data_IF_526262409723
#
_entry.id   IF_526262409723
#
_cell.length_a   1.000
_cell.length_b   1.000
_cell.length_c   1.000
_cell.angle_alpha   90.00
_cell.angle_beta   90.00
_cell.angle_gamma   90.00
#
_symmetry.space_group_name_H-M   'P 1'
#
loop_
_entity.id
_entity.type
_entity.pdbx_description
1 polymer ?
#
# COMPACT_ATOMS: atom_id res chain seq x y z
N UNK A 1 -14.68 12.85 -0.23
CA UNK A 1 -13.16 13.40 -1.58
C UNK A 1 -12.75 11.49 -1.20
N UNK A 2 -12.25 11.14 -2.20
CA UNK A 2 -11.42 9.45 -2.21
C UNK A 2 -9.97 10.63 -2.32
N UNK A 3 -9.06 9.55 -1.61
CA UNK A 3 -7.36 9.73 -2.13
C UNK A 3 -7.43 8.52 -2.52
N UNK A 4 -7.87 7.54 -3.15
CA UNK A 4 -7.58 6.10 -3.11
C UNK A 4 -8.61 5.37 -3.61
N UNK A 5 -9.04 4.83 -4.86
CA UNK A 5 -10.42 3.93 -5.12
C UNK A 5 -10.51 2.69 -4.17
N UNK A 6 -11.75 3.05 -3.64
CA UNK A 6 -12.27 1.89 -3.19
C UNK A 6 -14.12 2.28 -3.24
N UNK A 7 -14.37 0.92 -3.20
CA UNK A 7 -15.79 0.46 -3.01
C UNK A 7 -16.45 -0.77 -2.65
N UNK A 8 -17.49 -0.98 -1.49
CA UNK A 8 -17.77 -1.93 -0.99
C UNK A 8 -17.64 -2.71 -2.03
N UNK A 9 -17.33 -4.35 -2.05
CA UNK A 9 -17.55 -5.45 -2.92
C UNK A 9 -17.48 -6.52 -2.17
N UNK A 10 -17.89 -7.40 -1.92
CA UNK A 10 -18.57 -8.35 -0.51
C UNK A 10 -17.86 -9.63 -1.01
N UNK A 11 -17.65 -9.84 -2.53
CA UNK A 11 -17.09 -10.95 -3.61
C UNK A 11 -15.98 -11.05 -3.22
N UNK A 12 -15.16 -10.28 -4.06
CA UNK A 12 -13.53 -10.10 -3.88
C UNK A 12 -13.14 -9.19 -2.89
N UNK A 13 -13.39 -8.42 -2.43
CA UNK A 13 -12.97 -7.49 -1.09
C UNK A 13 -11.66 -6.96 -2.15
N UNK A 14 -11.59 -6.81 -3.54
CA UNK A 14 -9.74 -6.22 -4.03
C UNK A 14 -9.65 -4.88 -4.39
N UNK A 15 -10.98 -4.22 -4.16
CA UNK A 15 -10.54 -2.67 -3.94
C UNK A 15 -9.68 -1.98 -2.73
N UNK A 16 -8.99 -1.30 -3.43
CA UNK A 16 -8.37 -0.35 -2.08
C UNK A 16 -6.92 0.00 -2.25
N UNK A 17 -5.88 0.06 -1.17
CA UNK A 17 -4.90 0.06 -0.60
C UNK A 17 -3.91 -0.70 -0.22
N UNK A 18 -3.15 -1.81 -0.96
CA UNK A 18 -2.60 -3.16 -0.69
C UNK A 18 -1.08 -2.87 -0.27
N UNK A 19 -0.72 -3.97 0.10
CA UNK A 19 1.35 -4.37 0.75
C UNK A 19 1.36 -5.78 0.06
N UNK A 20 1.76 -5.90 -1.11
CA UNK A 20 2.68 -7.13 -1.47
C UNK A 20 3.98 -7.78 -0.83
N UNK A 21 4.18 -9.17 -0.07
CA UNK A 21 5.38 -9.14 -0.14
C UNK A 21 5.44 -10.66 -1.41
N UNK A 22 6.90 -10.52 -2.02
CA UNK A 22 7.21 -11.89 -2.55
C UNK A 22 8.68 -11.92 -2.57
N UNK A 23 8.40 -13.25 -2.61
CA UNK A 23 10.24 -14.43 -2.14
C UNK A 23 10.68 -14.09 -3.71
N UNK A 24 11.78 -13.36 -3.93
CA UNK A 24 12.50 -13.67 -5.18
C UNK A 24 13.17 -14.98 -5.92
N UNK A 25 13.22 -16.03 -4.46
CA UNK A 25 13.98 -17.17 -4.46
C UNK A 25 13.15 -18.21 -5.61
N UNK A 26 11.67 -18.07 -5.01
CA UNK A 26 11.00 -18.98 -5.42
C UNK A 26 9.67 -18.41 -6.13
N UNK A 27 10.23 -16.81 -6.17
CA UNK A 27 8.60 -16.51 -6.89
C UNK A 27 7.44 -16.16 -6.22
N UNK A 28 7.31 -16.78 -5.03
CA UNK A 28 5.87 -16.82 -4.78
C UNK A 28 5.45 -15.68 -4.00
N UNK A 29 4.10 -15.11 -4.64
CA UNK A 29 3.59 -13.79 -3.89
C UNK A 29 2.55 -13.75 -2.71
N UNK A 30 2.41 -13.09 -2.01
CA UNK A 30 1.28 -13.00 -0.90
C UNK A 30 0.71 -11.10 -0.55
N UNK A 31 0.10 -11.11 -0.25
CA UNK A 31 -0.44 -9.56 0.19
C UNK A 31 -0.10 -9.78 2.14
N UNK A 32 -0.24 -8.65 2.26
CA UNK A 32 -0.41 -8.63 3.99
C UNK A 32 -1.54 -8.97 4.55
N UNK A 33 -2.25 -9.20 3.74
CA UNK A 33 -3.44 -9.02 4.15
C UNK A 33 -4.25 -10.56 3.54
N UNK A 34 -5.71 -10.96 3.92
CA UNK A 34 -6.26 -12.14 3.06
C UNK A 34 -6.16 -11.99 1.37
N UNK A 35 -6.76 -10.71 1.51
CA UNK A 35 -7.01 -10.22 0.33
C UNK A 35 -6.10 -9.43 -0.49
N UNK A 36 -6.10 -9.30 -1.57
CA UNK A 36 -6.51 -9.66 -2.70
C UNK A 36 -5.77 -10.64 -3.32
N UNK A 37 -4.55 -10.81 -2.95
CA UNK A 37 -3.69 -12.04 -3.53
C UNK A 37 -4.49 -13.54 -3.26
N UNK A 38 -5.64 -13.89 -2.42
CA UNK A 38 -6.48 -15.36 -2.22
C UNK A 38 -5.42 -16.27 -2.08
N UNK A 39 -4.09 -16.19 -1.71
CA UNK A 39 -3.09 -17.05 -1.08
C UNK A 39 -3.72 -17.72 0.02
N UNK A 40 -3.47 -19.37 0.05
CA UNK A 40 -3.61 -19.79 1.69
C UNK A 40 -2.39 -19.25 2.36
N UNK A 41 -2.37 -19.32 3.53
CA UNK A 41 -1.98 -19.01 4.36
C UNK A 41 -1.67 -19.67 5.85
N UNK A 42 -0.46 -20.05 6.49
CA UNK A 42 -0.57 -20.78 7.56
C UNK A 42 -1.21 -20.22 8.74
N UNK A 43 -0.88 -18.93 9.19
CA UNK A 43 -2.21 -18.64 9.95
C UNK A 43 -2.30 -17.03 9.55
N UNK A 44 -3.31 -16.45 10.32
CA UNK A 44 -3.95 -14.93 10.21
C UNK A 44 -4.93 -14.77 11.16
N UNK A 45 -4.41 -13.56 11.71
CA UNK A 45 -5.38 -12.56 12.74
C UNK A 45 -5.95 -11.38 11.97
N UNK A 46 -6.70 -10.54 12.42
CA UNK A 46 -7.10 -9.23 12.34
C UNK A 46 -7.50 -8.74 14.21
N UNK A 47 -6.83 -7.81 14.61
CA UNK A 47 -6.80 -7.11 15.53
C UNK A 47 -7.24 -5.91 15.82
N UNK A 48 -8.30 -5.43 16.14
CA UNK A 48 -9.17 -4.00 15.89
C UNK A 48 -8.46 -3.24 17.28
N UNK A 49 -7.78 -2.26 17.56
CA UNK A 49 -7.67 -1.11 19.11
C UNK A 49 -8.45 -0.11 18.36
N UNK A 50 -8.97 0.91 19.49
CA UNK A 50 -9.25 2.37 19.57
C UNK A 50 -8.49 3.14 18.36
N UNK A 51 -7.02 2.96 18.16
CA UNK A 51 -6.18 3.63 17.87
C UNK A 51 -5.56 3.36 16.37
N UNK A 52 -5.95 1.71 16.17
CA UNK A 52 -5.08 1.25 14.87
C UNK A 52 -6.20 -0.29 14.90
N UNK A 53 -5.68 -0.51 13.40
CA UNK A 53 -5.75 -2.10 12.93
C UNK A 53 -4.73 -2.57 12.75
N UNK A 54 -4.44 -4.13 13.55
CA UNK A 54 -3.73 -4.75 12.86
C UNK A 54 -3.35 -5.98 12.48
N UNK A 55 -2.88 -6.25 11.34
CA UNK A 55 -2.76 -7.39 10.96
C UNK A 55 -1.36 -8.61 10.90
N UNK A 56 -2.00 -9.74 11.16
CA UNK A 56 -0.60 -10.61 11.62
C UNK A 56 -0.81 -11.85 10.58
N UNK A 57 0.06 -12.25 10.10
CA UNK A 57 -0.06 -12.97 8.88
C UNK A 57 1.39 -13.94 9.37
N UNK A 58 1.30 -15.35 8.82
CA UNK A 58 1.95 -15.92 8.39
C UNK A 58 2.21 -17.13 7.42
N UNK A 59 3.07 -16.84 6.20
CA UNK A 59 3.38 -17.51 5.08
C UNK A 59 4.69 -17.82 5.11
N UNK A 60 4.73 -19.10 4.56
CA UNK A 60 5.83 -19.80 4.12
C UNK A 60 7.58 -19.62 4.86
N UNK A 61 6.99 -19.80 6.17
CA UNK A 61 8.37 -19.37 7.16
C UNK A 61 8.58 -17.72 7.27
N UNK A 62 7.87 -17.27 7.17
CA UNK A 62 7.63 -15.33 6.47
C UNK A 62 6.48 -14.99 7.93
N UNK A 63 6.92 -14.49 9.41
CA UNK A 63 5.49 -13.70 10.05
C UNK A 63 5.59 -12.43 9.62
N UNK A 64 4.45 -11.84 9.44
CA UNK A 64 4.42 -10.51 9.23
C UNK A 64 3.21 -9.78 10.29
N UNK A 65 3.77 -8.50 10.78
CA UNK A 65 2.87 -7.63 11.80
C UNK A 65 2.60 -6.33 11.30
N UNK A 66 1.56 -6.08 10.41
CA UNK A 66 1.41 -4.58 9.58
C UNK A 66 0.14 -3.79 10.20
N UNK A 67 0.53 -2.99 11.22
CA UNK A 67 -0.32 -1.75 12.21
C UNK A 67 -0.82 -0.69 11.22
N UNK A 68 -1.88 -0.66 11.00
CA UNK A 68 -2.17 0.79 10.53
C UNK A 68 -3.26 1.76 11.45
N UNK A 69 -2.48 3.30 11.18
CA UNK A 69 -3.04 3.94 12.40
C UNK A 69 -3.14 5.28 11.25
N UNK A 70 -4.25 6.31 11.66
CA UNK A 70 -4.13 7.53 10.97
C UNK A 70 -4.11 8.95 11.90
N UNK A 71 -2.99 9.48 11.54
CA UNK A 71 -2.87 10.63 12.63
C UNK A 71 -4.13 11.90 12.25
N UNK A 72 -4.23 12.52 13.66
CA UNK A 72 -4.73 13.94 13.36
C UNK A 72 -4.67 14.99 12.38
N UNK A 73 -3.37 15.00 11.49
CA UNK A 73 -3.33 15.64 10.54
C UNK A 73 -3.13 14.98 9.20
N UNK A 74 -4.09 13.73 9.13
CA UNK A 74 -4.43 13.40 7.86
C UNK A 74 -3.65 12.45 7.20
N UNK A 75 -2.34 12.19 7.90
CA UNK A 75 -1.38 10.90 7.42
C UNK A 75 -1.76 9.52 7.50
N UNK A 76 -1.91 8.71 6.90
CA UNK A 76 -1.93 7.37 7.30
C UNK A 76 -0.89 6.41 6.89
N UNK A 77 -0.51 5.53 8.39
CA UNK A 77 0.84 5.21 8.29
C UNK A 77 0.87 3.47 9.07
N UNK A 78 1.70 2.80 7.74
CA UNK A 78 1.36 1.50 7.51
C UNK A 78 2.65 1.27 8.20
N UNK A 79 2.77 0.57 9.29
CA UNK A 79 3.73 0.30 9.50
C UNK A 79 4.16 -1.81 9.60
N UNK A 80 4.96 -2.49 8.66
CA UNK A 80 5.16 -3.44 8.50
C UNK A 80 6.33 -4.04 9.08
N UNK A 81 6.22 -4.91 9.67
CA UNK A 81 7.34 -5.80 10.50
C UNK A 81 7.34 -6.84 9.73
N UNK A 82 8.60 -7.63 9.70
CA UNK A 82 8.72 -9.36 8.75
C UNK A 82 10.06 -9.84 9.65
N UNK A 83 9.70 -10.76 9.79
CA UNK A 83 10.78 -11.68 10.53
C UNK A 83 10.68 -12.92 9.77
N UNK A 84 11.83 -13.20 9.45
CA UNK A 84 12.27 -14.64 9.15
C UNK A 84 12.29 -15.42 10.09
N UNK A 85 11.39 -16.58 9.75
CA UNK A 85 11.03 -17.68 11.16
C UNK A 85 11.80 -19.17 10.31
N UNK A 86 12.55 -18.86 9.39
CA UNK A 86 13.45 -20.10 8.91
C UNK A 86 15.16 -19.66 9.52
N UNK A 87 15.63 -21.08 9.24
CA UNK A 87 17.22 -21.16 9.35
C UNK A 87 18.35 -20.13 8.35
N UNK A 88 17.66 -19.47 7.35
CA UNK A 88 18.49 -19.41 6.02
C UNK A 88 18.08 -18.36 5.99
N UNK A 89 18.89 -17.35 5.24
CA UNK A 89 18.45 -16.02 4.51
C UNK A 89 17.45 -16.20 3.18
N UNK A 90 16.70 -15.06 3.48
CA UNK A 90 15.55 -14.93 2.80
C UNK A 90 15.54 -13.64 1.53
N UNK A 91 15.30 -13.61 0.64
CA UNK A 91 15.57 -12.61 -0.27
C UNK A 91 13.46 -11.68 -0.69
N UNK A 92 13.96 -10.61 0.11
CA UNK A 92 11.76 -10.66 0.00
C UNK A 92 12.07 -9.01 -0.95
N UNK A 93 10.83 -9.23 -1.58
CA UNK A 93 10.64 -7.53 -2.30
C UNK A 93 9.03 -7.09 -1.46
N UNK A 94 9.71 -6.33 -0.75
CA UNK A 94 8.02 -5.54 -0.57
C UNK A 94 7.01 -4.57 -1.78
N UNK A 95 6.12 -4.71 -1.68
CA UNK A 95 5.12 -3.41 -2.70
C UNK A 95 4.14 -2.75 -2.75
N UNK A 96 4.04 -1.50 -2.13
CA UNK A 96 2.33 -0.99 -1.68
C UNK A 96 1.90 -0.72 -3.29
N UNK A 97 0.52 -0.46 -3.12
CA UNK A 97 -0.09 -0.57 -4.49
C UNK A 97 -1.07 -0.06 -4.20
N UNK A 98 -1.97 0.93 -4.89
CA UNK A 98 -3.15 1.84 -4.81
C UNK A 98 -3.32 2.31 -5.58
N UNK A 99 -4.55 2.83 -6.62
CA UNK A 99 -5.06 3.31 -7.50
C UNK A 99 -5.49 4.26 -6.73
N UNK A 100 -4.95 5.64 -6.88
CA UNK A 100 -4.92 7.53 -6.64
C UNK A 100 -5.99 7.48 -7.71
N UNK A 101 -7.04 8.41 -6.93
CA UNK A 101 -8.15 8.96 -7.20
C UNK A 101 -8.32 10.75 -7.29
N UNK A 102 -7.99 11.19 -6.27
CA UNK A 102 -8.05 12.64 -6.17
C UNK A 102 -9.26 13.31 -6.16
N UNK A 103 -10.32 12.48 -6.16
CA UNK A 103 -11.49 12.99 -6.61
C UNK A 103 -12.79 12.95 -5.96
N UNK A 104 -14.15 13.06 -6.23
CA UNK A 104 -15.48 13.21 -5.43
C UNK A 104 -15.23 11.27 -5.86
N UNK A 105 -16.06 10.58 -4.83
CA UNK A 105 -16.39 9.20 -4.84
C UNK A 105 -16.93 8.76 -6.35
N UNK A 106 -18.06 9.88 -6.43
CA UNK A 106 -19.25 9.78 -7.32
C UNK A 106 -18.54 9.94 -9.01
N UNK A 107 -17.40 11.12 -8.97
CA UNK A 107 -16.98 11.12 -9.85
C UNK A 107 -15.75 9.95 -10.95
N UNK A 108 -15.26 9.14 -9.79
CA UNK A 108 -14.57 8.50 -10.27
C UNK A 108 -15.01 6.78 -10.50
N UNK A 109 -16.53 6.45 -9.76
CA UNK A 109 -17.39 5.58 -10.53
C UNK A 109 -18.12 5.79 -11.47
N UNK A 110 -18.28 7.35 -12.00
CA UNK A 110 -18.82 7.21 -12.86
C UNK A 110 -17.91 7.08 -14.35
N UNK A 111 -16.92 8.15 -14.39
CA UNK A 111 -16.01 7.98 -14.92
C UNK A 111 -14.02 7.34 -15.21
N UNK A 112 -13.64 6.56 -14.47
CA UNK A 112 -12.41 6.42 -13.57
C UNK A 112 -11.56 6.59 -14.48
N UNK A 113 -11.71 6.27 -15.93
CA UNK A 113 -10.37 6.39 -17.23
C UNK A 113 -10.57 7.57 -17.46
N UNK A 114 -11.30 8.29 -17.29
CA UNK A 114 -11.61 10.15 -17.39
C UNK A 114 -10.75 10.61 -16.53
N UNK A 115 -10.75 10.44 -14.94
CA UNK A 115 -10.33 10.87 -13.86
C UNK A 115 -9.29 10.64 -13.83
N UNK A 116 -8.57 9.81 -14.44
CA UNK A 116 -6.75 9.31 -14.26
C UNK A 116 -6.00 10.22 -15.09
N UNK A 117 -6.55 10.83 -15.95
CA UNK A 117 -5.75 12.13 -17.12
C UNK A 117 -5.79 13.11 -16.28
N UNK A 118 -6.15 13.81 -14.94
CA UNK A 118 -6.03 14.33 -14.44
C UNK A 118 -4.88 14.23 -13.63
N UNK A 119 -4.36 13.19 -13.11
CA UNK A 119 -3.36 12.73 -12.22
C UNK A 119 -2.20 12.68 -12.84
N UNK A 120 -1.42 13.57 -11.61
CA UNK A 120 0.68 13.90 -12.40
C UNK A 120 0.93 12.82 -11.02
N UNK A 121 1.81 12.55 -11.58
CA UNK A 121 3.08 11.63 -10.95
C UNK A 121 4.58 11.95 -11.07
N UNK A 122 4.77 12.26 -9.52
CA UNK A 122 6.94 12.75 -9.86
C UNK A 122 6.92 11.75 -8.19
N UNK A 123 8.45 11.21 -9.14
CA UNK A 123 9.49 10.50 -7.89
C UNK A 123 10.36 11.76 -7.59
N UNK A 124 9.97 11.52 -6.13
CA UNK A 124 11.00 12.37 -5.14
C UNK A 124 12.33 11.31 -4.72
N UNK A 125 13.39 11.74 -5.63
CA UNK A 125 14.45 10.40 -4.87
C UNK A 125 15.47 11.13 -3.56
N UNK A 126 15.09 11.84 -2.75
CA UNK A 126 15.63 11.93 -1.64
C UNK A 126 14.64 11.85 -0.52
N UNK A 127 13.41 11.75 -0.69
CA UNK A 127 12.81 11.58 0.18
C UNK A 127 11.95 10.43 0.01
N UNK A 128 12.40 9.51 -0.90
CA UNK A 128 12.02 8.00 -1.45
C UNK A 128 10.53 7.74 -1.29
N UNK A 129 10.07 9.17 -2.10
CA UNK A 129 8.52 9.45 -2.41
C UNK A 129 7.88 9.35 -3.58
N UNK A 130 6.51 9.63 -4.07
CA UNK A 130 6.15 9.30 -4.48
C UNK A 130 4.96 10.57 -4.91
N UNK A 131 4.83 11.73 -5.09
CA UNK A 131 3.81 12.77 -5.43
C UNK A 131 2.83 12.58 -6.44
N UNK A 132 1.93 12.88 -5.93
CA UNK A 132 0.67 12.78 -7.41
C UNK A 132 -0.12 13.99 -6.49
N UNK A 133 -0.07 14.60 -8.01
CA UNK A 133 -0.92 15.88 -7.82
C UNK A 133 -2.24 15.43 -8.74
N UNK A 134 -3.32 16.20 -8.23
CA UNK A 134 -4.65 16.01 -9.30
C UNK A 134 -4.86 17.58 -9.86
N UNK A 135 -4.42 17.57 -11.34
CA UNK A 135 -4.65 18.85 -12.08
C UNK A 135 -6.12 19.88 -12.20
N UNK A 136 -6.40 20.83 -11.38
CA UNK A 136 -7.67 21.01 -11.50
C UNK A 136 -8.68 21.31 -13.22
N UNK A 137 -9.95 20.85 -13.02
CA UNK A 137 -10.03 21.33 -14.51
C UNK A 137 -10.92 22.68 -14.73
N UNK A 138 -11.02 23.17 -13.52
CA UNK A 138 -11.68 25.11 -13.44
C UNK A 138 -11.06 25.35 -12.57
N UNK A 139 -10.92 27.03 -12.50
CA UNK A 139 -10.03 27.75 -11.83
C UNK A 139 -10.42 27.93 -10.09
N UNK A 140 -11.64 27.25 -9.78
CA UNK A 140 -12.50 27.31 -8.68
C UNK A 140 -12.02 26.10 -7.91
N UNK A 141 -11.41 24.90 -8.62
CA UNK A 141 -10.81 23.54 -8.20
C UNK A 141 -9.82 24.05 -7.26
N UNK A 142 -9.91 23.49 -6.16
CA UNK A 142 -8.62 23.33 -5.30
C UNK A 142 -7.86 21.93 -5.58
N UNK A 143 -6.51 22.58 -5.81
CA UNK A 143 -5.59 21.48 -5.79
C UNK A 143 -4.94 20.11 -4.86
N UNK A 144 -5.49 19.08 -5.22
CA UNK A 144 -5.01 18.25 -4.15
C UNK A 144 -3.66 17.29 -4.44
N UNK A 145 -3.43 16.80 -3.57
CA UNK A 145 -2.43 16.07 -3.42
C UNK A 145 -1.69 15.21 -2.50
N UNK A 146 -1.04 14.13 -3.19
CA UNK A 146 -1.30 12.66 -2.30
C UNK A 146 0.25 12.20 -2.39
N UNK A 147 0.78 12.28 -1.01
CA UNK A 147 1.91 11.64 -0.66
C UNK A 147 2.43 10.35 -0.36
N UNK A 148 3.07 9.72 -0.94
CA UNK A 148 3.27 8.11 -0.26
C UNK A 148 4.51 7.93 -0.44
N UNK A 149 4.88 7.61 0.84
CA UNK A 149 6.90 7.77 1.35
C UNK A 149 6.57 5.97 1.72
N UNK A 150 7.86 5.52 1.50
CA UNK A 150 8.04 4.44 2.04
C UNK A 150 9.79 5.01 3.01
N UNK A 151 9.42 4.62 4.15
CA UNK A 151 10.87 4.50 5.07
C UNK A 151 11.02 3.28 5.69
N UNK A 152 12.32 2.75 5.12
CA UNK A 152 12.94 1.87 6.01
C UNK A 152 13.85 1.74 7.34
N UNK A 153 13.13 0.89 8.16
CA UNK A 153 14.01 0.97 9.21
C UNK A 153 14.56 -0.48 9.31
N UNK A 154 16.09 -0.19 9.39
CA UNK A 154 17.30 -1.93 9.44
C UNK A 154 16.61 -2.66 11.09
N UNK A 155 15.97 -3.41 10.61
CA UNK A 155 15.94 -4.23 12.14
C UNK A 155 17.34 -4.85 12.17
N UNK A 156 17.73 -5.50 12.95
CA UNK A 156 18.41 -6.64 13.78
C UNK A 156 18.65 -8.20 13.07
N UNK A 157 19.85 -7.81 11.71
CA UNK A 157 20.13 -8.63 11.11
C UNK A 157 19.26 -8.38 9.57
N UNK A 158 18.99 -7.54 9.27
CA UNK A 158 18.33 -7.72 7.87
C UNK A 158 18.96 -6.51 6.75
N UNK A 159 19.63 -6.89 5.91
CA UNK A 159 19.96 -5.70 5.12
C UNK A 159 18.81 -5.13 4.13
N UNK A 160 18.44 -3.87 4.01
CA UNK A 160 17.43 -2.96 2.88
C UNK A 160 18.40 -2.26 2.01
N UNK A 161 17.65 -2.73 0.86
CA UNK A 161 17.72 -2.04 -0.61
C UNK A 161 16.68 -1.45 -0.92
N UNK A 162 16.47 0.05 -0.82
CA UNK A 162 15.15 0.66 -1.24
C UNK A 162 15.57 0.55 -2.68
N UNK A 163 14.44 0.61 -3.26
CA UNK A 163 14.17 0.26 -5.11
C UNK A 163 13.18 1.59 -5.00
N UNK A 164 13.87 2.32 -5.68
CA UNK A 164 12.80 3.42 -6.18
C UNK A 164 11.06 2.73 -6.81
N UNK A 165 9.88 2.83 -6.30
CA UNK A 165 8.97 3.19 -7.28
C UNK A 165 8.53 3.47 -8.46
N UNK A 166 8.20 2.64 -9.38
CA UNK A 166 8.36 3.17 -10.87
C UNK A 166 6.26 3.44 -10.70
N UNK A 167 5.66 4.54 -11.03
CA UNK A 167 4.61 4.96 -11.72
C UNK A 167 4.59 4.34 -12.97
N UNK A 168 3.14 3.57 -13.26
CA UNK A 168 3.07 3.49 -14.45
C UNK A 168 2.18 4.15 -14.72
N UNK A 169 2.24 5.45 -15.93
CA UNK A 169 1.06 5.60 -16.70
C UNK A 169 0.18 4.90 -17.17
#
# INVERSE_FOLDING_TARGET
FALTRWHADPTLDAWGTWIYLQDRETGTRWSVTCQPAGCAHDNQEVLFYPHKVEFQRSDHGISMRTGVTISTDGVELRRVNILNDTDHPRKLKLTSYGEVVLSTQAADRRHPAFNKLFIESEYLPKENALLFKRRPRSADEKPVVLIHALIVEAGRGGEVAPRAARSRG
#
